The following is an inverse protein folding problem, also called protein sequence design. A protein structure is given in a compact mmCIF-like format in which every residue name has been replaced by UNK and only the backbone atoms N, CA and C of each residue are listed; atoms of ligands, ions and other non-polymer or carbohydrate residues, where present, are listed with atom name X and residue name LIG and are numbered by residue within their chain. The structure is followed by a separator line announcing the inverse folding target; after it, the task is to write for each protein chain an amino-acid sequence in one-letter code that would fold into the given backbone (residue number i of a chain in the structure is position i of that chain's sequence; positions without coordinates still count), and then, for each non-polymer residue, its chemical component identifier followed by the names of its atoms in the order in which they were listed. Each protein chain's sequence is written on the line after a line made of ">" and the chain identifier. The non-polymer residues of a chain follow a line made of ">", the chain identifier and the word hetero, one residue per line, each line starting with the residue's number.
data_IF_188292178771
#
_entry.id   IF_188292178771
#
_cell.length_a   1.000
_cell.length_b   1.000
_cell.length_c   1.000
_cell.angle_alpha   90.00
_cell.angle_beta   90.00
_cell.angle_gamma   90.00
#
_symmetry.space_group_name_H-M   'P 1'
#
loop_
_entity.id
_entity.type
_entity.pdbx_description
1 polymer ?
#
# COMPACT_ATOMS: atom_id res chain seq x y z
N UNK A 1 -31.07 -13.43 34.06
CA UNK A 1 -30.13 -14.14 33.39
C UNK A 1 -30.07 -13.60 31.86
N UNK A 2 -30.88 -12.82 30.98
CA UNK A 2 -30.70 -12.44 29.62
C UNK A 2 -28.77 -11.91 29.48
N UNK A 3 -28.43 -10.99 30.93
CA UNK A 3 -27.44 -10.01 30.96
C UNK A 3 -26.57 -11.38 30.78
N UNK A 4 -25.97 -12.42 31.49
CA UNK A 4 -25.40 -13.74 31.27
C UNK A 4 -25.19 -14.12 29.78
N UNK A 5 -26.38 -14.98 29.66
CA UNK A 5 -26.39 -14.70 28.16
C UNK A 5 -25.57 -14.25 27.05
N UNK A 6 -26.16 -12.86 27.39
CA UNK A 6 -25.54 -11.61 26.27
C UNK A 6 -23.86 -12.01 26.13
N UNK A 7 -23.30 -11.75 27.61
CA UNK A 7 -21.67 -11.83 27.71
C UNK A 7 -21.31 -12.95 27.55
N UNK A 8 -21.76 -13.96 27.30
CA UNK A 8 -21.19 -15.49 26.75
C UNK A 8 -21.28 -15.59 24.80
N UNK A 9 -22.71 -14.81 24.87
CA UNK A 9 -22.56 -14.79 23.56
C UNK A 9 -21.35 -13.61 22.40
N UNK A 10 -21.58 -12.79 23.15
CA UNK A 10 -20.27 -11.81 23.09
C UNK A 10 -19.19 -11.67 22.78
N UNK A 11 -18.89 -12.98 24.12
CA UNK A 11 -17.54 -13.71 24.29
C UNK A 11 -16.85 -14.42 22.94
N UNK A 12 -17.65 -15.34 22.93
CA UNK A 12 -17.72 -16.30 21.57
C UNK A 12 -17.72 -15.71 20.64
N UNK A 13 -18.62 -14.61 20.03
CA UNK A 13 -17.96 -13.53 18.68
C UNK A 13 -17.01 -12.86 19.00
N UNK A 14 -15.92 -12.61 19.85
CA UNK A 14 -15.02 -12.02 19.91
C UNK A 14 -13.91 -13.23 19.77
N UNK A 15 -13.98 -14.30 20.26
CA UNK A 15 -13.01 -15.31 20.45
C UNK A 15 -12.80 -15.71 18.40
N UNK A 16 -14.22 -15.91 18.53
CA UNK A 16 -14.43 -16.20 16.50
C UNK A 16 -13.58 -15.25 15.79
N UNK A 17 -13.94 -13.80 15.75
CA UNK A 17 -13.08 -13.11 15.31
C UNK A 17 -11.64 -13.19 15.59
N UNK A 18 -11.20 -13.23 16.70
CA UNK A 18 -9.70 -13.27 16.90
C UNK A 18 -9.00 -14.67 16.15
N UNK A 19 -9.49 -15.85 16.13
CA UNK A 19 -9.43 -17.29 15.99
C UNK A 19 -8.98 -16.56 14.11
N UNK A 20 -10.34 -15.67 13.54
CA UNK A 20 -9.93 -15.55 12.25
C UNK A 20 -8.63 -14.40 11.67
N UNK A 21 -8.53 -13.61 12.47
CA UNK A 21 -7.39 -12.56 12.61
C UNK A 21 -6.25 -13.49 12.44
N UNK A 22 -6.10 -13.73 13.61
CA UNK A 22 -4.98 -15.04 13.77
C UNK A 22 -4.01 -15.89 12.74
N UNK A 23 -5.06 -16.84 11.79
CA UNK A 23 -5.52 -17.25 10.50
C UNK A 23 -5.04 -16.66 9.51
N UNK A 24 -5.32 -15.69 9.23
CA UNK A 24 -5.02 -14.22 8.33
C UNK A 24 -4.00 -13.79 8.21
N UNK A 25 -3.37 -13.88 9.73
CA UNK A 25 -2.06 -13.11 9.97
C UNK A 25 -1.05 -14.21 9.95
N UNK A 26 -1.09 -15.38 10.01
CA UNK A 26 0.00 -16.46 9.44
C UNK A 26 -0.32 -16.51 8.27
N UNK A 27 -1.11 -17.41 7.28
CA UNK A 27 -1.67 -17.35 6.22
C UNK A 27 -1.23 -15.69 5.02
N UNK A 28 -0.97 -14.75 5.81
CA UNK A 28 0.04 -13.53 5.14
C UNK A 28 1.36 -13.24 5.47
N UNK A 29 1.84 -14.41 6.91
CA UNK A 29 3.56 -14.16 7.04
C UNK A 29 4.02 -15.29 5.72
N UNK A 30 3.02 -16.53 5.87
CA UNK A 30 3.41 -17.40 4.88
C UNK A 30 3.59 -16.45 3.54
N UNK A 31 2.59 -15.85 3.04
CA UNK A 31 2.85 -15.35 1.95
C UNK A 31 3.58 -14.23 1.42
N UNK A 32 4.41 -13.65 2.48
CA UNK A 32 5.59 -12.44 2.92
C UNK A 32 6.97 -13.80 2.37
N UNK A 33 6.36 -14.65 2.77
CA UNK A 33 7.52 -15.47 2.20
C UNK A 33 8.32 -15.54 1.00
N UNK A 34 6.79 -15.16 -0.12
CA UNK A 34 7.38 -15.31 -1.64
C UNK A 34 8.09 -14.45 -1.89
N UNK A 35 9.03 -13.78 -2.67
CA UNK A 35 10.09 -12.97 -3.18
C UNK A 35 9.03 -12.02 -3.91
N UNK A 36 8.01 -12.37 -4.83
CA UNK A 36 7.22 -11.52 -5.64
C UNK A 36 5.92 -11.30 -4.64
N UNK A 37 5.76 -11.74 -3.41
CA UNK A 37 4.36 -11.06 -2.71
C UNK A 37 5.00 -9.22 -2.45
N UNK A 38 4.05 -8.47 -2.86
CA UNK A 38 3.89 -6.89 -2.81
C UNK A 38 2.40 -6.85 -1.69
N UNK A 39 2.51 -5.82 -0.69
CA UNK A 39 1.86 -5.55 -0.12
C UNK A 39 0.49 -4.33 -0.22
N UNK A 40 -0.16 -4.31 -0.38
CA UNK A 40 -0.87 -2.95 -1.08
C UNK A 40 -1.62 -2.96 -2.43
N UNK A 41 -1.41 -1.74 -2.69
CA UNK A 41 -2.51 -1.27 -4.29
C UNK A 41 -0.48 -1.54 -4.84
N UNK A 42 -1.15 -1.95 -6.28
CA UNK A 42 -0.12 -2.60 -6.85
C UNK A 42 0.68 -1.22 -7.76
N UNK A 43 1.32 -0.78 -7.80
CA UNK A 43 2.13 0.56 -8.63
C UNK A 43 0.85 0.98 -10.06
N UNK A 44 0.74 1.85 -10.38
CA UNK A 44 -0.16 1.97 -11.66
C UNK A 44 1.24 2.01 -12.49
N UNK A 45 2.12 2.75 -12.20
CA UNK A 45 2.80 3.29 -13.52
C UNK A 45 4.36 2.36 -13.21
N UNK A 46 5.07 2.07 -13.74
CA UNK A 46 6.08 1.26 -14.25
C UNK A 46 7.23 2.27 -13.99
N UNK A 47 8.44 1.27 -13.37
CA UNK A 47 9.68 2.41 -13.05
C UNK A 47 10.48 3.04 -13.81
N UNK A 48 9.85 2.58 -15.18
CA UNK A 48 10.85 2.93 -16.46
C UNK A 48 9.79 4.33 -16.69
N UNK A 49 9.05 4.40 -16.89
CA UNK A 49 7.74 5.40 -16.82
C UNK A 49 8.00 6.38 -15.72
N UNK A 50 8.22 6.37 -14.57
CA UNK A 50 8.57 7.26 -13.26
C UNK A 50 9.91 7.64 -13.50
N UNK A 51 11.00 6.92 -13.78
CA UNK A 51 12.49 7.59 -14.25
C UNK A 51 12.31 8.55 -15.51
N UNK A 52 11.60 8.03 -16.56
CA UNK A 52 11.50 9.06 -17.49
C UNK A 52 10.87 10.23 -17.06
N UNK A 53 9.64 10.40 -16.30
CA UNK A 53 9.17 11.55 -15.69
C UNK A 53 9.96 12.46 -14.73
N UNK A 54 10.84 11.86 -14.12
CA UNK A 54 11.59 12.32 -13.53
C UNK A 54 12.94 13.60 -14.40
N UNK A 55 13.16 12.35 -14.95
CA UNK A 55 14.88 13.49 -15.74
C UNK A 55 13.71 14.42 -16.41
N UNK A 56 12.47 14.38 -17.08
CA UNK A 56 11.97 15.51 -17.99
C UNK A 56 11.54 16.90 -16.92
N UNK A 57 11.56 16.38 -15.48
CA UNK A 57 11.70 17.60 -14.53
C UNK A 57 12.94 18.44 -14.05
N UNK A 58 13.84 17.49 -14.63
CA UNK A 58 15.13 18.52 -15.01
C UNK A 58 14.99 19.49 -15.73
N UNK A 59 14.51 19.71 -17.06
CA UNK A 59 14.39 20.91 -17.64
C UNK A 59 13.13 21.28 -17.98
N UNK A 60 11.95 21.09 -17.29
CA UNK A 60 10.13 21.19 -17.20
C UNK A 60 9.64 20.90 -16.10
N UNK A 61 8.35 22.59 -16.13
CA UNK A 61 7.99 22.08 -14.45
C UNK A 61 6.71 20.91 -14.38
N UNK A 62 6.59 20.93 -12.94
CA UNK A 62 5.61 19.84 -12.62
C UNK A 62 4.41 19.69 -13.06
N UNK A 63 3.91 20.69 -13.63
CA UNK A 63 2.47 20.93 -14.47
C UNK A 63 2.83 20.19 -16.33
N UNK A 64 4.16 20.48 -16.67
CA UNK A 64 3.92 20.44 -17.96
C UNK A 64 4.54 18.74 -17.81
N UNK A 65 5.31 18.56 -16.57
CA UNK A 65 5.48 17.01 -17.11
C UNK A 65 3.83 15.73 -16.50
N UNK A 66 3.02 16.90 -16.10
CA UNK A 66 2.05 15.58 -15.71
C UNK A 66 1.07 15.81 -16.88
N UNK A 67 1.50 16.83 -17.62
CA UNK A 67 0.11 16.70 -19.08
C UNK A 67 1.28 15.93 -20.24
N UNK A 68 2.63 16.05 -19.76
CA UNK A 68 3.38 14.83 -21.33
C UNK A 68 3.14 13.42 -20.83
N UNK A 69 3.40 13.41 -19.38
CA UNK A 69 3.32 11.96 -18.91
C UNK A 69 1.91 11.31 -17.96
N UNK A 70 0.97 12.32 -17.97
CA UNK A 70 -0.58 11.31 -17.30
C UNK A 70 -0.14 11.32 -15.56
N UNK A 71 1.12 11.54 -15.33
CA UNK A 71 1.22 11.21 -14.11
C UNK A 71 1.13 12.74 -12.85
N UNK A 72 0.37 12.23 -12.05
CA UNK A 72 -0.07 13.64 -11.12
C UNK A 72 0.84 14.19 -10.60
N UNK A 73 1.04 15.55 -10.67
CA UNK A 73 2.19 16.33 -9.66
C UNK A 73 2.42 15.29 -8.19
N UNK A 74 1.11 15.22 -7.61
CA UNK A 74 1.40 14.57 -6.48
C UNK A 74 2.34 13.52 -6.23
N UNK A 75 2.16 12.28 -7.59
CA UNK A 75 2.99 11.23 -7.75
C UNK A 75 4.43 11.46 -7.90
N UNK A 76 4.67 12.85 -9.11
CA UNK A 76 5.88 13.53 -9.10
C UNK A 76 6.29 13.85 -7.94
N UNK A 77 5.89 14.61 -6.94
CA UNK A 77 6.77 15.26 -6.21
C UNK A 77 7.18 14.03 -4.95
N UNK A 78 6.18 13.14 -4.76
CA UNK A 78 6.52 11.30 -3.54
C UNK A 78 7.60 10.88 -4.39
N UNK A 79 7.77 10.51 -5.96
CA UNK A 79 8.61 9.99 -6.54
C UNK A 79 10.18 10.04 -6.18
N UNK A 80 10.20 12.05 -6.61
CA UNK A 80 11.77 12.95 -6.04
C UNK A 80 11.97 12.52 -5.20
N UNK A 81 10.84 12.42 -3.81
CA UNK A 81 11.50 12.79 -2.61
C UNK A 81 11.82 10.97 -2.15
N UNK A 82 11.59 10.15 -2.83
CA UNK A 82 12.22 8.65 -2.39
C UNK A 82 13.09 8.61 -3.44
N UNK A 83 13.53 9.35 -3.90
CA UNK A 83 14.68 9.42 -4.66
C UNK A 83 15.75 9.95 -3.66
N UNK A 84 15.97 10.96 -3.40
CA UNK A 84 16.27 12.02 -2.64
C UNK A 84 16.15 11.50 -1.32
N UNK A 85 15.83 10.10 -0.88
CA UNK A 85 15.83 9.98 0.73
C UNK A 85 16.99 8.51 0.64
N UNK A 86 17.22 8.11 -0.29
CA UNK A 86 17.34 7.07 -0.47
C UNK A 86 18.94 7.31 -1.15
N UNK A 87 19.82 8.15 -1.02
CA UNK A 87 21.46 8.12 -1.29
C UNK A 87 21.50 8.42 -0.23
#
# INVERSE_FOLDING_TARGET
>A
MGRLILRMLSAIAEFDRDMIVERLAEGKAIAKQNPDFREGRPKKFTKKQVTHALQLLETNSYTQVEEITGISKSTLIRAKREVTKGG
#
